data_IF_847072372134
#
_entry.id   IF_847072372134
#
_cell.length_a   1.000
_cell.length_b   1.000
_cell.length_c   1.000
_cell.angle_alpha   90.00
_cell.angle_beta   90.00
_cell.angle_gamma   90.00
#
_symmetry.space_group_name_H-M   'P 1'
#
loop_
_entity.id
_entity.type
_entity.pdbx_description
1 polymer ?
#
# COMPACT_ATOMS: atom_id res chain seq x y z
N UNK A 1 -1.66 -3.16 -1.47
CA UNK A 1 -1.15 -4.07 -0.91
C UNK A 1 -1.48 -4.98 -0.48
N UNK A 2 -2.28 -5.75 -0.74
CA UNK A 2 -2.64 -7.09 -0.81
C UNK A 2 -1.63 -7.94 -1.70
N UNK A 3 -1.43 -7.31 -3.07
CA UNK A 3 -0.60 -7.57 -3.58
C UNK A 3 0.99 -7.19 -3.39
N UNK A 4 1.26 -5.75 -3.10
CA UNK A 4 2.43 -5.82 -2.29
C UNK A 4 3.38 -6.48 -1.47
N UNK A 5 2.07 -6.96 -0.83
CA UNK A 5 2.25 -7.90 0.58
C UNK A 5 2.62 -9.47 0.14
N UNK A 6 1.90 -10.07 -1.04
CA UNK A 6 2.48 -11.44 -1.66
C UNK A 6 3.42 -11.79 -2.46
N UNK A 7 4.13 -10.10 -2.93
CA UNK A 7 5.38 -9.66 -3.52
C UNK A 7 6.94 -9.90 -2.99
N UNK A 8 6.39 -9.17 -2.04
CA UNK A 8 7.34 -8.75 -0.77
C UNK A 8 7.55 -10.64 -0.51
N UNK A 9 6.57 -10.89 0.13
CA UNK A 9 6.76 -12.06 0.61
C UNK A 9 7.88 -13.06 -0.11
N UNK A 10 7.46 -13.46 -1.52
CA UNK A 10 8.00 -14.25 -2.60
C UNK A 10 9.46 -13.80 -2.88
N UNK A 11 9.57 -12.59 -3.11
CA UNK A 11 10.67 -11.92 -3.26
C UNK A 11 11.75 -12.34 -2.10
N UNK A 12 11.28 -12.08 -0.78
CA UNK A 12 12.28 -11.91 0.19
C UNK A 12 12.59 -13.84 0.80
N UNK A 13 11.44 -14.65 0.32
CA UNK A 13 11.66 -16.40 0.24
C UNK A 13 12.17 -16.48 -0.25
N UNK A 14 12.69 -16.15 -1.36
CA UNK A 14 13.28 -16.34 -2.64
C UNK A 14 14.67 -16.34 -2.47
N UNK A 15 14.92 -15.29 -1.45
CA UNK A 15 16.93 -14.91 -0.92
C UNK A 15 16.66 -15.51 0.58
N UNK A 16 15.61 -16.17 0.98
CA UNK A 16 16.12 -16.48 2.30
C UNK A 16 15.75 -15.13 3.30
N UNK A 17 15.12 -14.56 2.84
CA UNK A 17 15.20 -13.11 3.87
C UNK A 17 14.07 -12.94 4.27
N UNK A 18 12.87 -13.60 4.43
CA UNK A 18 11.86 -13.50 4.98
C UNK A 18 11.54 -13.64 6.30
N UNK A 19 11.16 -12.68 6.83
CA UNK A 19 11.14 -12.51 8.70
C UNK A 19 9.79 -13.31 8.94
N UNK A 20 10.09 -14.10 9.71
CA UNK A 20 9.05 -13.89 10.42
C UNK A 20 7.63 -13.22 11.04
N UNK A 21 8.18 -11.84 11.31
CA UNK A 21 7.21 -10.92 11.72
C UNK A 21 6.92 -10.44 10.21
N UNK A 22 5.60 -9.98 10.28
CA UNK A 22 5.01 -9.31 9.29
C UNK A 22 5.61 -8.26 8.80
N UNK A 23 5.54 -7.62 7.55
CA UNK A 23 6.06 -6.60 7.27
C UNK A 23 5.27 -5.11 7.35
N UNK A 24 5.66 -3.90 7.41
CA UNK A 24 4.95 -3.44 7.95
C UNK A 24 4.71 -1.74 6.51
N UNK A 25 3.90 -1.42 6.13
CA UNK A 25 4.13 0.06 5.49
C UNK A 25 3.37 0.77 6.03
N UNK A 26 4.02 2.20 5.47
CA UNK A 26 3.47 3.20 5.65
C UNK A 26 2.49 3.76 4.49
N UNK A 27 1.39 4.10 4.75
CA UNK A 27 -0.09 4.66 3.01
C UNK A 27 -0.43 6.03 3.71
N UNK A 28 -0.09 6.61 2.85
CA UNK A 28 -0.53 7.70 2.63
C UNK A 28 -2.46 7.53 2.21
N UNK A 29 -2.84 8.49 3.42
CA UNK A 29 -4.44 8.45 3.17
C UNK A 29 -5.05 10.21 3.24
N UNK A 30 -5.82 10.08 2.10
CA UNK A 30 -6.24 11.60 2.00
C UNK A 30 -7.85 12.36 2.65
N UNK A 31 -7.89 12.89 3.50
CA UNK A 31 -8.51 13.11 4.55
C UNK A 31 -9.87 14.13 4.08
N UNK A 32 -9.48 14.16 2.55
CA UNK A 32 -10.65 15.27 2.14
C UNK A 32 -12.10 14.34 2.68
N UNK A 33 -12.81 14.86 3.13
CA UNK A 33 -14.27 14.77 2.70
C UNK A 33 -15.12 15.12 1.67
N UNK A 34 -16.21 14.62 1.48
CA UNK A 34 -16.90 14.70 0.00
C UNK A 34 -17.50 15.83 0.11
N UNK A 35 -17.35 17.06 0.99
CA UNK A 35 -18.22 17.84 1.20
C UNK A 35 -17.32 19.31 1.20
N UNK A 36 -15.76 19.07 1.21
CA UNK A 36 -14.71 19.95 1.78
C UNK A 36 -13.54 20.08 0.20
N UNK A 37 -14.11 20.96 -0.74
CA UNK A 37 -14.04 20.80 -2.31
C UNK A 37 -13.14 22.29 -2.13
N UNK A 38 -13.64 23.09 -0.85
CA UNK A 38 -12.64 24.67 -0.60
C UNK A 38 -11.39 24.51 0.25
N UNK A 39 -11.33 23.54 0.61
CA UNK A 39 -9.93 23.71 1.81
C UNK A 39 -9.04 23.51 0.93
N UNK A 40 -8.26 25.23 0.43
CA UNK A 40 -6.79 24.97 0.18
C UNK A 40 -6.01 24.01 1.28
N UNK A 41 -4.96 23.10 0.42
CA UNK A 41 -3.58 22.80 0.89
C UNK A 41 -3.86 21.27 0.97
N UNK A 42 -2.95 20.64 1.16
CA UNK A 42 -2.58 18.77 0.72
C UNK A 42 -3.07 18.88 2.37
N UNK A 43 -4.23 17.45 2.30
CA UNK A 43 -4.63 17.23 3.36
C UNK A 43 -4.35 15.80 3.10
N UNK A 44 -3.02 14.71 3.09
CA UNK A 44 -2.72 13.79 3.87
C UNK A 44 -2.15 13.30 5.30
N UNK A 45 -2.48 12.26 5.42
CA UNK A 45 -2.14 11.68 6.63
C UNK A 45 -1.32 10.71 6.41
N UNK A 46 -1.20 10.10 7.34
CA UNK A 46 -0.01 8.86 7.12
C UNK A 46 -0.81 7.94 8.37
N UNK A 47 -0.72 6.27 7.85
CA UNK A 47 -0.94 5.63 8.12
C UNK A 47 -0.25 4.69 8.40
N UNK A 48 0.21 3.47 9.24
CA UNK A 48 1.42 2.08 9.63
C UNK A 48 -0.21 1.41 9.24
N UNK A 49 0.15 0.38 8.58
CA UNK A 49 -0.66 -0.35 8.41
C UNK A 49 0.67 -1.59 7.94
N UNK A 50 0.13 -3.22 8.98
CA UNK A 50 0.80 -4.83 8.29
C UNK A 50 0.72 -5.00 7.16
N UNK A 51 1.22 -5.71 6.35
CA UNK A 51 1.14 -6.25 5.02
C UNK A 51 0.61 -7.52 4.92
N UNK A 52 1.33 -8.08 5.97
CA UNK A 52 0.44 -9.76 6.26
C UNK A 52 1.35 -10.13 5.44
N UNK A 53 2.53 -10.56 5.23
CA UNK A 53 3.50 -11.07 4.79
C UNK A 53 4.01 -12.41 5.35
N UNK A 54 3.45 -12.55 6.30
CA UNK A 54 3.20 -14.41 6.70
C UNK A 54 2.51 -15.03 6.56
N UNK A 55 0.95 -14.43 5.77
CA UNK A 55 -0.01 -15.21 5.69
C UNK A 55 0.25 -15.89 4.26
N UNK A 56 0.05 -16.90 3.37
CA UNK A 56 0.14 -17.59 2.39
C UNK A 56 -0.59 -17.26 1.84
N UNK A 57 -2.26 -17.39 1.80
CA UNK A 57 -3.22 -17.39 1.35
C UNK A 57 -3.49 -15.81 0.67
N UNK A 58 -3.81 -15.57 -0.32
CA UNK A 58 -4.15 -14.15 -0.82
C UNK A 58 -5.60 -13.52 -0.49
N UNK A 59 -6.35 -13.99 -0.24
CA UNK A 59 -7.79 -14.09 0.07
C UNK A 59 -7.64 -13.58 1.77
N UNK A 60 -6.99 -14.45 2.59
CA UNK A 60 -6.89 -14.27 4.06
C UNK A 60 -6.24 -12.85 4.11
N UNK A 61 -5.06 -12.81 3.48
CA UNK A 61 -4.19 -11.43 3.31
C UNK A 61 -5.32 -10.12 3.08
N UNK A 62 -5.95 -10.38 1.91
CA UNK A 62 -6.70 -9.58 1.69
C UNK A 62 -8.02 -8.73 2.92
N UNK A 63 -8.52 -10.03 3.66
CA UNK A 63 -9.37 -9.64 4.58
C UNK A 63 -8.61 -8.99 5.88
N UNK A 64 -7.40 -9.44 6.39
CA UNK A 64 -6.70 -8.83 7.37
C UNK A 64 -6.17 -7.11 6.96
N UNK A 65 -5.52 -7.13 6.02
CA UNK A 65 -5.44 -5.77 5.26
C UNK A 65 -6.77 -4.66 5.36
N UNK A 66 -7.96 -5.46 4.67
CA UNK A 66 -8.99 -4.62 4.68
C UNK A 66 -9.44 -4.34 6.19
N UNK A 67 -9.48 -5.30 7.18
CA UNK A 67 -9.69 -5.26 8.56
C UNK A 67 -8.89 -3.67 9.25
N UNK A 68 -7.53 -3.97 8.84
CA UNK A 68 -6.61 -3.04 8.88
C UNK A 68 -6.95 -1.79 8.75
N UNK A 69 -7.14 -1.40 7.06
CA UNK A 69 -7.75 -0.10 6.72
C UNK A 69 -9.15 0.08 7.67
N UNK A 70 -10.27 -1.08 7.84
CA UNK A 70 -11.32 -0.34 8.36
C UNK A 70 -10.54 0.70 9.88
N UNK A 71 -10.25 -0.02 10.38
CA UNK A 71 -9.83 0.62 12.13
C UNK A 71 -8.73 1.60 12.10
N UNK A 72 -7.66 1.79 10.55
CA UNK A 72 -6.86 2.93 10.59
C UNK A 72 -7.61 3.99 10.27
N UNK A 73 -8.78 3.80 9.16
CA UNK A 73 -9.54 4.64 9.08
C UNK A 73 -10.32 5.44 9.99
N UNK A 74 -10.85 4.59 11.15
CA UNK A 74 -12.05 4.83 12.39
C UNK A 74 -11.11 5.50 13.14
N UNK A 75 -9.81 4.91 13.57
CA UNK A 75 -9.24 5.75 14.46
C UNK A 75 -8.57 7.11 13.97
N UNK A 76 -8.71 7.42 12.82
CA UNK A 76 -8.07 9.00 12.49
C UNK A 76 -9.55 9.60 13.03
N UNK A 77 -10.57 9.28 12.43
CA UNK A 77 -11.17 10.08 12.42
C UNK A 77 -11.96 11.04 13.98
N UNK A 78 -11.93 10.14 14.92
CA UNK A 78 -11.52 9.84 16.88
C UNK A 78 -10.68 11.16 17.00
N UNK A 79 -9.49 10.49 16.18
CA UNK A 79 -8.13 10.68 17.14
C UNK A 79 -7.90 12.55 16.32
N UNK A 80 -8.96 12.58 15.15
CA UNK A 80 -8.50 13.55 14.16
C UNK A 80 -7.06 13.97 13.73
N UNK A 81 -7.25 15.19 12.94
CA UNK A 81 -5.39 15.22 12.34
C UNK A 81 -4.64 16.22 13.13
N UNK A 82 -5.18 16.83 13.98
CA UNK A 82 -4.41 17.80 14.66
C UNK A 82 -3.59 17.11 15.99
N UNK A 83 -3.98 16.23 16.57
CA UNK A 83 -3.48 15.41 17.34
C UNK A 83 -1.58 15.12 17.82
N UNK A 84 -1.64 14.45 16.52
CA UNK A 84 0.16 14.09 16.31
C UNK A 84 0.64 14.93 15.66
N UNK A 85 -0.03 16.32 14.61
CA UNK A 85 0.63 17.05 14.35
C UNK A 85 0.80 18.22 15.35
N UNK A 86 0.41 18.64 16.49
CA UNK A 86 0.24 19.30 17.41
C UNK A 86 1.43 18.93 18.72
N UNK A 87 1.23 17.49 18.52
CA UNK A 87 2.45 16.88 19.76
C UNK A 87 3.84 16.91 18.59
N UNK A 88 3.99 16.90 17.44
CA UNK A 88 5.02 17.07 16.58
C UNK A 88 5.64 19.07 17.09
N UNK A 89 4.28 19.36 16.82
CA UNK A 89 4.70 21.45 16.52
C UNK A 89 5.46 21.80 18.37
N UNK A 90 4.74 20.69 19.53
CA UNK A 90 5.33 21.39 20.62
C UNK A 90 6.96 21.18 20.80
N UNK A 91 7.70 19.83 20.17
CA UNK A 91 8.69 19.38 20.30
C UNK A 91 9.55 20.27 19.69
N UNK A 92 10.89 20.72 19.98
CA UNK A 92 11.70 20.77 19.41
C UNK A 92 12.37 20.37 18.23
N UNK A 93 12.87 20.78 16.49
CA UNK A 93 13.09 20.75 15.46
C UNK A 93 14.01 19.23 15.86
N UNK A 94 15.02 19.82 16.47
CA UNK A 94 16.27 17.93 16.80
C UNK A 94 15.47 17.05 17.30
N UNK A 95 14.29 17.41 18.26
CA UNK A 95 13.87 16.52 19.12
C UNK A 95 12.99 15.65 18.26
N UNK A 96 12.19 16.13 17.51
CA UNK A 96 11.18 16.00 16.36
C UNK A 96 11.82 14.85 15.14
N UNK A 97 12.82 15.50 14.82
CA UNK A 97 13.48 14.69 14.43
C UNK A 97 14.09 13.01 15.16
N UNK A 98 14.51 13.45 16.02
CA UNK A 98 15.68 12.22 16.35
C UNK A 98 13.58 11.18 16.84
N UNK A 99 12.83 11.93 17.28
CA UNK A 99 11.59 11.39 17.44
C UNK A 99 11.08 10.10 16.39
N UNK A 100 11.25 11.06 15.49
CA UNK A 100 10.88 10.15 14.02
C UNK A 100 11.70 9.26 13.49
N UNK A 101 13.01 9.27 13.69
CA UNK A 101 14.19 8.64 13.08
C UNK A 101 14.06 7.75 13.92
N UNK A 102 13.71 7.64 15.58
CA UNK A 102 14.04 6.51 16.47
C UNK A 102 13.00 5.81 16.96
N UNK A 103 11.32 6.52 16.47
CA UNK A 103 10.22 5.49 17.23
C UNK A 103 9.51 5.37 15.85
N UNK A 104 9.31 6.08 14.82
CA UNK A 104 8.65 6.18 13.61
C UNK A 104 8.83 5.60 12.73
N UNK A 105 9.90 5.59 11.84
CA UNK A 105 10.58 5.53 11.23
C UNK A 105 11.06 3.85 11.39
N UNK A 106 11.52 2.81 12.30
CA UNK A 106 11.87 1.87 12.63
C UNK A 106 10.41 0.75 12.48
N UNK A 107 9.00 1.31 12.86
CA UNK A 107 7.74 0.84 12.51
C UNK A 107 7.51 0.65 11.08
N UNK A 108 8.36 0.89 10.48
CA UNK A 108 7.61 0.83 9.24
C UNK A 108 9.20 0.30 7.86
N UNK A 109 8.61 -0.66 7.24
CA UNK A 109 9.25 -1.27 6.02
C UNK A 109 9.62 -0.47 4.38
N UNK A 110 8.25 -0.12 4.44
CA UNK A 110 8.07 0.38 2.90
C UNK A 110 7.08 1.33 3.05
N UNK A 111 6.69 2.32 1.60
CA UNK A 111 5.64 2.96 1.90
C UNK A 111 5.05 2.27 0.31
N UNK A 112 3.68 1.87 0.94
CA UNK A 112 2.30 2.02 -0.67
C UNK A 112 1.87 3.00 -0.34
N UNK A 113 1.89 3.18 -1.73
CA UNK A 113 0.33 4.33 -1.77
C UNK A 113 -0.71 3.95 -3.22
N UNK A 114 -1.73 4.14 -3.38
CA UNK A 114 -2.69 4.42 -3.93
C UNK A 114 -3.41 5.32 -4.33
N UNK A 115 -3.43 5.90 -5.62
CA UNK A 115 -4.08 7.12 -6.05
C UNK A 115 -4.86 6.76 -7.26
N UNK A 116 -6.37 6.86 -7.35
CA UNK A 116 -7.28 6.77 -8.24
C UNK A 116 -7.19 7.99 -9.04
N UNK A 117 -6.75 7.76 -10.11
CA UNK A 117 -6.81 8.52 -12.01
C UNK A 117 -8.39 8.18 -12.33
N UNK A 118 -8.32 9.01 -13.37
CA UNK A 118 -9.58 9.32 -13.91
C UNK A 118 -9.83 7.85 -14.87
N UNK A 119 -11.44 7.13 -14.88
CA UNK A 119 -11.59 6.83 -15.58
C UNK A 119 -11.95 6.56 -16.70
N UNK A 120 -11.93 8.37 -17.95
CA UNK A 120 -11.72 8.22 -18.94
C UNK A 120 -10.71 9.07 -19.61
N UNK A 121 -9.83 8.45 -20.80
CA UNK A 121 -9.36 8.30 -21.53
C UNK A 121 -8.83 10.07 -21.66
N UNK A 122 -6.92 10.75 -20.97
CA UNK A 122 -6.41 11.85 -21.46
C UNK A 122 -6.35 11.87 -22.61
N UNK A 123 -5.77 13.26 -23.02
CA UNK A 123 -5.16 14.03 -24.47
C UNK A 123 -4.01 14.55 -23.64
N UNK A 124 -3.10 15.03 -24.35
CA UNK A 124 -2.44 16.18 -24.68
C UNK A 124 -2.15 16.70 -25.75
N UNK A 125 -2.15 17.75 -25.80
CA UNK A 125 -2.13 18.43 -27.48
C UNK A 125 -2.56 17.51 -28.80
N UNK A 126 -3.39 16.46 -28.29
CA UNK A 126 -4.23 16.06 -29.44
C UNK A 126 -3.76 14.15 -29.16
N UNK A 127 -2.53 13.96 -28.89
CA UNK A 127 -2.48 12.80 -28.40
C UNK A 127 -2.80 11.95 -27.18
N UNK A 128 -3.07 10.89 -27.44
CA UNK A 128 -3.86 10.29 -26.21
C UNK A 128 -3.13 9.60 -25.63
N UNK A 129 -2.91 9.85 -24.14
CA UNK A 129 -2.49 9.10 -22.95
C UNK A 129 -2.75 7.72 -22.83
N UNK A 130 -1.79 6.79 -23.00
CA UNK A 130 -1.95 5.15 -23.27
C UNK A 130 -1.81 4.56 -21.99
N UNK A 131 -0.66 5.39 -21.36
CA UNK A 131 0.17 4.28 -20.05
C UNK A 131 0.45 5.56 -19.17
N UNK A 132 -0.24 5.52 -17.85
CA UNK A 132 0.80 6.72 -17.11
C UNK A 132 1.65 5.30 -15.74
N UNK A 133 3.02 5.94 -15.64
CA UNK A 133 3.86 5.64 -14.59
C UNK A 133 3.71 5.90 -13.54
N UNK A 134 3.19 5.71 -11.99
CA UNK A 134 3.42 6.47 -11.24
C UNK A 134 4.59 6.33 -10.01
N UNK A 135 5.50 7.27 -10.78
CA UNK A 135 7.10 7.31 -10.28
C UNK A 135 7.13 8.33 -8.62
N UNK A 136 7.22 7.67 -7.43
CA UNK A 136 7.49 8.52 -6.24
C UNK A 136 8.59 8.30 -6.05
N UNK A 137 9.14 8.71 -4.66
CA UNK A 137 10.55 8.36 -4.07
C UNK A 137 10.42 7.80 -3.11
N UNK A 138 12.09 7.21 -3.10
CA UNK A 138 12.44 6.97 -2.06
C UNK A 138 13.29 7.68 -0.75
N UNK A 139 12.99 7.82 0.44
CA UNK A 139 14.02 8.52 1.19
C UNK A 139 14.24 7.58 2.42
N UNK A 140 15.30 8.22 3.05
CA UNK A 140 15.65 8.06 4.49
C UNK A 140 15.09 7.59 5.25
N UNK A 141 15.50 6.10 5.52
CA UNK A 141 14.51 4.83 6.52
C UNK A 141 13.61 4.08 5.33
N UNK A 142 13.32 4.65 4.30
CA UNK A 142 12.12 3.70 3.89
C UNK A 142 12.53 3.99 2.23
N UNK A 143 13.55 2.98 2.04
CA UNK A 143 14.20 3.15 0.69
C UNK A 143 13.19 1.76 -0.07
N UNK A 144 12.06 1.32 -0.19
CA UNK A 144 10.98 1.37 -0.61
C UNK A 144 10.11 1.55 -1.06
N UNK A 145 9.90 2.21 -2.38
CA UNK A 145 7.88 3.09 -2.83
C UNK A 145 7.51 1.99 -3.39
N UNK A 146 6.22 1.74 -3.24
CA UNK A 146 5.17 0.85 -4.35
C UNK A 146 3.86 1.62 -4.44
N UNK A 147 3.86 2.05 -5.41
CA UNK A 147 2.89 3.44 -5.86
C UNK A 147 1.84 2.58 -7.24
N UNK A 148 0.54 2.47 -6.82
CA UNK A 148 -0.38 2.36 -7.74
C UNK A 148 -1.22 3.66 -8.00
N UNK A 149 -1.55 3.24 -9.37
CA UNK A 149 -2.45 4.52 -9.97
C UNK A 149 -3.55 3.78 -10.91
N UNK A 150 -4.61 4.09 -10.86
CA UNK A 150 -5.61 3.55 -11.50
C UNK A 150 -5.71 4.56 -12.78
N UNK A 151 -6.20 3.92 -14.03
CA UNK A 151 -6.06 4.99 -15.45
C UNK A 151 -6.87 4.50 -16.31
N UNK A 152 -8.23 4.84 -16.52
CA UNK A 152 -9.25 4.16 -17.89
C UNK A 152 -8.90 2.71 -17.77
N UNK A 153 -9.26 1.92 -16.40
CA UNK A 153 -10.14 0.93 -16.63
C UNK A 153 -8.27 -0.28 -16.36
N UNK A 154 -7.41 0.52 -16.17
CA UNK A 154 -5.73 -0.19 -15.80
C UNK A 154 -5.52 -0.20 -14.67
N UNK A 155 -4.93 -0.65 -14.36
CA UNK A 155 -3.52 -0.51 -12.91
C UNK A 155 -2.43 -0.21 -13.25
N UNK A 156 -1.79 0.66 -12.64
CA UNK A 156 -0.59 0.88 -13.24
C UNK A 156 0.52 0.83 -11.91
N UNK A 157 1.51 0.09 -11.54
CA UNK A 157 2.05 -0.12 -10.16
C UNK A 157 3.55 -0.15 -10.48
N UNK A 158 4.00 1.23 -9.94
CA UNK A 158 5.50 1.48 -10.10
C UNK A 158 6.13 0.94 -8.79
N UNK A 159 7.77 0.52 -8.75
CA UNK A 159 8.18 0.37 -7.43
C UNK A 159 9.52 1.37 -7.80
N UNK A 160 9.79 2.38 -6.76
CA UNK A 160 11.19 2.91 -6.66
C UNK A 160 11.72 2.48 -5.80
N UNK A 161 13.14 2.22 -5.31
CA UNK A 161 13.83 1.28 -4.35
C UNK A 161 15.40 1.40 -4.66
N UNK A 162 15.88 1.41 -3.23
CA UNK A 162 17.14 1.69 -3.18
C UNK A 162 17.75 0.68 -3.39
N UNK A 163 18.99 1.00 -4.93
CA UNK A 163 19.28 -0.14 -5.30
C UNK A 163 20.23 -1.57 -4.52
N UNK A 164 20.18 -0.99 -3.16
CA UNK A 164 21.42 -2.16 -2.47
C UNK A 164 19.98 -2.81 -1.44
N UNK A 165 18.98 -2.10 -1.38
CA UNK A 165 17.83 -2.88 -0.81
C UNK A 165 16.86 -3.91 -1.55
N UNK A 166 16.73 -3.47 -3.12
CA UNK A 166 16.31 -3.93 -3.35
C UNK A 166 17.28 -4.37 -5.08
N UNK A 167 18.08 -5.40 -5.09
CA UNK A 167 19.41 -5.65 -6.11
C UNK A 167 18.56 -6.10 -7.71
N UNK A 168 17.23 -6.51 -7.18
CA UNK A 168 17.08 -7.55 -8.45
C UNK A 168 15.59 -6.79 -8.58
N UNK A 169 15.62 -5.34 -9.53
CA UNK A 169 14.05 -5.05 -9.58
C UNK A 169 13.17 -5.64 -10.48
N UNK A 170 13.97 -6.25 -11.34
CA UNK A 170 13.11 -7.18 -12.47
C UNK A 170 12.49 -8.76 -12.20
N UNK A 171 13.21 -9.33 -10.79
CA UNK A 171 12.26 -9.63 -10.77
C UNK A 171 11.67 -9.35 -9.44
N UNK A 172 11.29 -8.54 -8.71
CA UNK A 172 10.65 -7.78 -7.94
C UNK A 172 9.42 -7.79 -8.57
N UNK A 173 9.50 -6.97 -10.17
CA UNK A 173 8.30 -6.77 -10.62
C UNK A 173 7.45 -8.08 -11.51
N UNK A 174 8.46 -9.37 -11.39
CA UNK A 174 7.50 -10.37 -11.76
C UNK A 174 6.72 -10.72 -10.58
N UNK A 175 7.57 -10.65 -8.77
CA UNK A 175 6.66 -11.12 -8.12
C UNK A 175 5.64 -10.09 -7.83
N UNK A 176 5.28 -9.06 -8.27
CA UNK A 176 3.99 -8.47 -8.50
C UNK A 176 3.01 -8.84 -9.10
N UNK A 177 3.65 -9.16 -10.25
CA UNK A 177 2.80 -9.41 -11.65
C UNK A 177 2.37 -11.10 -10.98
N UNK A 178 2.75 -11.68 -10.67
CA UNK A 178 2.43 -13.04 -10.39
C UNK A 178 1.18 -13.14 -9.27
N UNK A 179 1.64 -12.21 -7.90
CA UNK A 179 0.80 -11.64 -6.73
C UNK A 179 -0.11 -11.27 -6.99
N UNK A 180 -0.11 -10.66 -8.08
CA UNK A 180 -1.39 -9.97 -8.68
C UNK A 180 -2.68 -10.93 -9.21
N UNK A 181 -2.03 -11.88 -10.25
CA UNK A 181 -3.07 -12.95 -10.70
C UNK A 181 -2.88 -13.88 -9.93
N UNK A 182 -2.25 -14.06 -8.44
CA UNK A 182 -2.65 -15.16 -8.25
C UNK A 182 -3.95 -14.77 -6.90
N UNK A 183 -3.86 -13.22 -6.66
CA UNK A 183 -5.17 -12.52 -6.26
C UNK A 183 -6.38 -12.78 -7.15
N UNK A 184 -6.25 -12.66 -7.91
CA UNK A 184 -7.19 -12.80 -9.08
C UNK A 184 -7.95 -14.05 -9.49
N UNK A 185 -7.36 -14.81 -9.34
CA UNK A 185 -7.22 -16.21 -9.23
C UNK A 185 -8.31 -16.88 -8.07
N UNK A 186 -7.99 -16.18 -6.98
CA UNK A 186 -8.51 -16.29 -5.72
C UNK A 186 -10.06 -15.55 -5.49
N UNK A 187 -9.44 -14.69 -6.14
CA UNK A 187 -11.00 -14.10 -6.00
C UNK A 187 -12.17 -14.58 -6.81
N UNK A 188 -11.77 -14.53 -8.09
CA UNK A 188 -12.66 -15.08 -9.08
C UNK A 188 -12.85 -17.08 -8.96
N UNK A 189 -12.92 -17.60 -7.87
CA UNK A 189 -12.59 -19.04 -7.25
C UNK A 189 -14.12 -18.21 -6.26
N UNK A 190 -13.78 -17.84 -5.07
CA UNK A 190 -14.16 -17.46 -4.04
C UNK A 190 -15.85 -16.93 -4.48
N UNK A 191 -15.93 -15.96 -5.75
CA UNK A 191 -16.93 -15.41 -5.99
C UNK A 191 -17.80 -16.87 -7.14
N UNK A 192 -17.18 -17.67 -7.37
CA UNK A 192 -17.89 -18.96 -7.64
C UNK A 192 -18.98 -19.62 -6.84
N UNK A 193 -20.61 -19.30 -7.02
CA UNK A 193 -21.63 -19.93 -6.56
C UNK A 193 -21.25 -21.17 -5.82
N UNK A 194 -20.59 -22.35 -6.44
CA UNK A 194 -20.17 -23.78 -6.02
C UNK A 194 -19.49 -23.87 -5.17
N UNK A 195 -19.05 -22.95 -4.52
CA UNK A 195 -17.81 -23.29 -2.98
C UNK A 195 -18.75 -23.87 -1.62
N UNK A 196 -19.92 -23.96 -1.75
CA UNK A 196 -20.80 -24.56 -0.32
C UNK A 196 -21.18 -25.31 -0.57
N UNK A 197 -21.47 -26.20 -1.66
CA UNK A 197 -22.53 -27.84 -1.56
C UNK A 197 -21.12 -28.91 -0.95
N UNK A 198 -21.05 -28.72 0.45
CA UNK A 198 -20.93 -29.81 0.99
C UNK A 198 -22.22 -31.10 0.94
N UNK A 199 -21.72 -32.25 0.09
CA UNK A 199 -22.91 -33.38 0.04
C UNK A 199 -23.22 -33.66 1.64
N UNK A 200 -24.62 -33.47 1.92
CA UNK A 200 -25.26 -33.94 3.40
C UNK A 200 -25.29 -35.74 3.03
N UNK A 201 -24.86 -36.33 3.28
CA UNK A 201 -24.83 -37.79 3.18
C UNK A 201 -26.31 -38.07 4.34
N UNK A 202 -27.28 -38.52 3.61
CA UNK A 202 -27.82 -39.92 3.85
C UNK A 202 -27.50 -40.57 4.77
#
# INVERSE_FOLDING_TARGET
MTTVGGALRRYLADKGELPEATLTCMVPMSFRGPDKAADVGNQIGMAVMPLHTELHDPIDRLQEIRRGAAKAKAFNEVVGRDLAARLFEVLPDAASELATRRLVLPQMSIVVSNVRGPDVPLFMAGARLVSFAPVSIAFDGLGLNVTGFSYHGSLWICAVACRDMLPDPAFFAECLRVSFAELERAAAAAASPDAGASPQSA
#
